data_IF_578411906511
#
_entry.id   IF_578411906511
#
_cell.length_a   1.000
_cell.length_b   1.000
_cell.length_c   1.000
_cell.angle_alpha   90.00
_cell.angle_beta   90.00
_cell.angle_gamma   90.00
#
_symmetry.space_group_name_H-M   'P 1'
#
loop_
_entity.id
_entity.type
_entity.pdbx_description
1 polymer ?
#
# COMPACT_ATOMS: atom_id res chain seq x y z
N UNK A 1 4.15 -28.24 10.57
CA UNK A 1 2.50 -27.87 10.49
C UNK A 1 2.37 -28.00 9.01
N UNK A 2 1.52 -28.20 8.45
CA UNK A 2 1.46 -29.02 7.40
C UNK A 2 1.82 -27.85 6.12
N UNK A 3 1.97 -28.19 4.93
CA UNK A 3 1.55 -27.33 3.47
C UNK A 3 0.46 -26.15 3.56
N UNK A 4 -0.97 -27.31 3.76
CA UNK A 4 -2.26 -26.37 4.41
C UNK A 4 -2.69 -25.50 5.35
N UNK A 5 -1.91 -25.89 6.56
CA UNK A 5 -1.82 -25.37 7.67
C UNK A 5 -1.22 -24.04 7.48
N UNK A 6 0.15 -23.40 6.99
CA UNK A 6 0.56 -23.12 6.53
C UNK A 6 0.58 -22.29 5.71
N UNK A 7 0.01 -22.57 4.85
CA UNK A 7 -0.88 -21.60 3.52
C UNK A 7 -2.33 -20.86 4.30
N UNK A 8 -2.86 -22.09 5.29
CA UNK A 8 -4.04 -21.18 5.46
C UNK A 8 -3.65 -20.36 6.72
N UNK A 9 -2.45 -20.16 7.74
CA UNK A 9 -2.01 -18.76 8.47
C UNK A 9 -1.95 -18.22 7.51
N UNK A 10 -1.09 -18.10 6.52
CA UNK A 10 -0.63 -16.85 5.32
C UNK A 10 -1.62 -16.07 5.13
N UNK A 11 -2.80 -16.90 4.34
CA UNK A 11 -3.71 -16.04 3.93
C UNK A 11 -4.76 -15.21 4.48
N UNK A 12 -4.98 -16.05 6.04
CA UNK A 12 -5.93 -14.91 6.98
C UNK A 12 -4.74 -14.01 7.65
N UNK A 13 -3.80 -14.23 7.35
CA UNK A 13 -2.61 -13.26 8.43
C UNK A 13 -2.57 -11.94 7.19
N UNK A 14 -2.40 -12.29 6.01
CA UNK A 14 -2.69 -11.17 4.29
C UNK A 14 -4.01 -10.38 4.90
N UNK A 15 -4.99 -11.27 4.88
CA UNK A 15 -6.38 -10.03 4.88
C UNK A 15 -6.95 -9.74 6.17
N UNK A 16 -5.97 -10.39 7.18
CA UNK A 16 -6.63 -9.17 8.51
C UNK A 16 -5.41 -7.99 8.50
N UNK A 17 -3.66 -8.27 8.10
CA UNK A 17 -3.05 -7.53 8.08
C UNK A 17 -3.19 -6.34 7.12
N UNK A 18 -4.21 -6.85 6.08
CA UNK A 18 -4.42 -5.22 4.75
C UNK A 18 -5.39 -4.81 4.94
N UNK A 19 -6.82 -5.67 6.34
CA UNK A 19 -7.48 -4.79 6.45
C UNK A 19 -7.36 -4.02 7.83
N UNK A 20 -6.49 -4.14 8.47
CA UNK A 20 -5.73 -3.50 9.20
C UNK A 20 -5.06 -2.14 8.77
N UNK A 21 -4.24 -1.96 8.06
CA UNK A 21 -3.75 -1.27 7.05
C UNK A 21 -5.13 -0.32 6.47
N UNK A 22 -6.14 -0.58 5.74
CA UNK A 22 -6.82 0.19 5.39
C UNK A 22 -7.83 0.69 6.30
N UNK A 23 -8.07 -0.17 7.81
CA UNK A 23 -8.55 0.93 9.11
C UNK A 23 -7.96 1.87 9.34
N UNK A 24 -6.32 1.75 9.61
CA UNK A 24 -6.05 2.44 10.03
C UNK A 24 -5.68 4.14 9.40
N UNK A 25 -5.72 3.89 7.62
CA UNK A 25 -6.04 4.99 6.97
C UNK A 25 -7.38 5.51 7.10
N UNK A 26 -8.03 4.68 7.21
CA UNK A 26 -9.83 5.29 7.44
C UNK A 26 -9.73 6.33 8.77
N UNK A 27 -9.08 5.72 9.81
CA UNK A 27 -9.69 6.28 10.83
C UNK A 27 -8.88 7.51 10.99
N UNK A 28 -7.37 7.59 10.15
CA UNK A 28 -6.96 8.86 9.71
C UNK A 28 -7.35 10.01 9.36
N UNK A 29 -7.80 9.66 8.19
CA UNK A 29 -8.58 10.64 7.38
C UNK A 29 -10.06 10.85 8.10
N UNK A 30 -11.01 10.08 8.70
CA UNK A 30 -12.02 10.37 9.74
C UNK A 30 -11.26 11.76 11.14
N UNK A 31 -10.34 11.16 11.44
CA UNK A 31 -9.87 11.94 12.48
C UNK A 31 -9.97 13.35 12.10
N UNK A 32 -8.75 13.61 10.79
CA UNK A 32 -8.60 14.93 10.09
C UNK A 32 -9.98 15.19 9.74
N UNK A 33 -10.90 15.07 9.83
CA UNK A 33 -12.53 15.63 9.43
C UNK A 33 -12.67 15.87 10.01
N UNK A 34 -12.96 15.09 10.85
CA UNK A 34 -13.74 15.37 12.48
C UNK A 34 -13.10 16.80 12.89
N UNK A 35 -11.91 16.84 13.16
CA UNK A 35 -11.09 17.77 13.47
C UNK A 35 -11.21 19.48 12.75
N UNK A 36 -11.92 19.45 11.53
CA UNK A 36 -11.82 20.29 10.57
C UNK A 36 -13.24 20.85 10.39
N UNK A 37 -14.42 19.62 10.90
CA UNK A 37 -15.89 19.47 11.07
C UNK A 37 -16.61 19.41 9.60
N UNK A 38 -15.90 18.35 9.02
CA UNK A 38 -16.29 18.20 7.77
C UNK A 38 -17.64 17.11 7.86
N UNK A 39 -18.21 16.67 6.98
CA UNK A 39 -19.89 16.23 6.62
C UNK A 39 -19.66 14.67 6.85
N UNK A 40 -18.33 14.33 5.96
CA UNK A 40 -17.94 12.79 5.89
C UNK A 40 -17.20 11.99 7.41
N UNK A 41 -18.04 10.98 7.83
CA UNK A 41 -18.14 10.25 8.43
C UNK A 41 -16.94 8.81 8.44
N UNK A 42 -16.54 8.24 9.20
CA UNK A 42 -15.84 6.96 8.56
C UNK A 42 -15.82 6.14 7.95
N UNK A 43 -17.11 5.58 7.77
CA UNK A 43 -17.83 4.73 6.95
C UNK A 43 -17.25 5.27 5.04
N UNK A 44 -17.70 6.60 5.24
CA UNK A 44 -16.98 6.81 3.95
C UNK A 44 -15.70 6.77 3.30
N UNK A 45 -14.90 7.04 4.27
CA UNK A 45 -13.24 7.23 4.15
C UNK A 45 -13.25 5.85 4.46
N UNK A 46 -13.71 4.53 5.12
CA UNK A 46 -13.33 3.48 4.84
C UNK A 46 -14.00 3.02 3.74
N UNK A 47 -15.41 3.43 2.97
CA UNK A 47 -15.60 2.87 1.63
C UNK A 47 -14.34 3.52 0.83
N UNK A 48 -13.91 4.35 0.59
CA UNK A 48 -13.08 4.75 -0.25
C UNK A 48 -11.75 4.01 -0.10
N UNK A 49 -11.05 4.31 0.94
CA UNK A 49 -9.93 3.36 1.33
C UNK A 49 -10.43 1.74 0.49
N UNK A 50 -11.04 1.32 1.15
CA UNK A 50 -11.65 -0.05 0.41
C UNK A 50 -11.55 0.20 -1.14
N UNK A 51 -12.47 1.08 -1.54
CA UNK A 51 -12.40 0.55 -3.17
C UNK A 51 -10.82 1.42 -4.20
N UNK A 52 -10.43 2.45 -3.27
CA UNK A 52 -9.07 2.25 -3.53
C UNK A 52 -7.77 1.60 -3.74
N UNK A 53 -8.26 0.69 -3.15
CA UNK A 53 -7.21 -0.61 -2.88
C UNK A 53 -7.49 -1.38 -4.08
N UNK A 54 -8.50 -1.43 -5.00
CA UNK A 54 -8.83 -2.28 -5.83
C UNK A 54 -7.57 -2.22 -7.05
N UNK A 55 -6.84 -1.57 -7.61
CA UNK A 55 -5.31 -1.82 -8.10
C UNK A 55 -4.61 -2.81 -7.45
N UNK A 56 -4.61 -3.02 -6.04
CA UNK A 56 -3.60 -4.25 -5.39
C UNK A 56 -4.18 -4.81 -5.78
N UNK A 57 -5.37 -5.57 -6.06
CA UNK A 57 -5.56 -7.30 -6.58
C UNK A 57 -4.69 -7.49 -8.37
N UNK A 58 -3.99 -5.99 -8.94
CA UNK A 58 -3.75 -6.23 -9.80
C UNK A 58 -1.81 -6.99 -9.51
N UNK A 59 -1.22 -6.52 -8.36
CA UNK A 59 -0.35 -7.07 -7.80
C UNK A 59 -0.62 -8.90 -7.55
N UNK A 60 -1.52 -9.04 -7.20
CA UNK A 60 -1.86 -10.19 -6.85
C UNK A 60 -1.71 -11.01 -7.91
N UNK A 61 -2.30 -10.79 -9.29
CA UNK A 61 -2.56 -11.91 -10.39
C UNK A 61 -1.28 -11.59 -11.02
N UNK A 62 -0.57 -10.32 -10.60
CA UNK A 62 1.16 -10.21 -10.85
C UNK A 62 1.67 -11.59 -10.64
N UNK A 63 1.87 -11.54 -9.32
CA UNK A 63 2.67 -12.56 -8.47
C UNK A 63 2.08 -14.31 -8.28
N UNK A 64 0.84 -14.33 -8.95
CA UNK A 64 0.19 -15.89 -9.46
C UNK A 64 1.07 -16.06 -10.76
N UNK A 65 1.38 -15.17 -11.66
CA UNK A 65 1.44 -15.08 -13.02
C UNK A 65 3.17 -15.34 -12.97
N UNK A 66 3.86 -14.80 -11.98
CA UNK A 66 5.56 -15.25 -12.09
C UNK A 66 5.52 -16.38 -11.72
N UNK A 67 4.35 -16.99 -10.15
CA UNK A 67 4.94 -18.46 -9.73
C UNK A 67 4.27 -19.13 -10.81
N UNK A 68 3.54 -19.34 -11.78
CA UNK A 68 2.92 -19.85 -13.07
C UNK A 68 4.51 -19.93 -14.21
N UNK A 69 4.93 -18.92 -14.57
CA UNK A 69 6.07 -18.98 -15.49
C UNK A 69 7.05 -19.29 -14.52
N UNK A 70 7.59 -19.75 -13.21
CA UNK A 70 8.87 -19.68 -12.74
C UNK A 70 9.09 -21.19 -13.13
N UNK A 71 10.30 -21.61 -13.68
CA UNK A 71 10.67 -22.58 -14.65
C UNK A 71 11.01 -24.12 -13.35
N UNK A 72 11.63 -23.73 -12.14
CA UNK A 72 11.76 -24.58 -11.04
C UNK A 72 11.35 -24.18 -9.88
N UNK A 73 10.69 -23.20 -9.72
CA UNK A 73 9.84 -22.67 -8.56
C UNK A 73 10.42 -22.10 -7.44
N UNK A 74 11.32 -22.44 -7.61
CA UNK A 74 12.65 -21.51 -6.79
C UNK A 74 12.52 -19.95 -7.31
N UNK A 75 11.58 -19.39 -6.52
CA UNK A 75 11.20 -17.58 -6.93
C UNK A 75 12.10 -17.36 -5.83
N UNK A 76 12.76 -16.23 -5.53
CA UNK A 76 13.45 -14.87 -4.79
C UNK A 76 11.75 -14.45 -4.09
N UNK A 77 11.69 -14.00 -2.74
CA UNK A 77 10.43 -13.30 -2.57
C UNK A 77 10.60 -11.99 -3.03
N UNK A 78 12.02 -11.32 -3.22
CA UNK A 78 12.14 -9.96 -3.96
C UNK A 78 11.57 -10.00 -5.74
N UNK A 79 11.43 -11.11 -6.09
CA UNK A 79 10.94 -11.32 -7.52
C UNK A 79 9.61 -11.92 -7.71
N UNK A 80 9.15 -12.06 -6.46
CA UNK A 80 7.65 -12.32 -6.53
C UNK A 80 6.30 -11.60 -7.04
N UNK A 81 6.25 -10.06 -5.99
CA UNK A 81 5.22 -9.00 -6.94
C UNK A 81 5.87 -8.47 -8.18
N UNK A 82 5.93 -8.49 -9.40
CA UNK A 82 6.62 -7.96 -10.36
C UNK A 82 6.32 -5.91 -10.38
N UNK A 83 5.66 -5.94 -9.80
CA UNK A 83 4.90 -4.27 -9.97
C UNK A 83 5.50 -3.68 -8.63
N UNK A 84 6.50 -4.18 -7.69
CA UNK A 84 7.40 -3.42 -6.79
C UNK A 84 8.49 -2.61 -7.99
N UNK A 85 8.46 -1.66 -6.95
CA UNK A 85 9.37 -0.38 -7.94
C UNK A 85 10.81 -1.03 -7.40
N UNK A 86 11.25 -1.78 -7.27
CA UNK A 86 12.23 -2.73 -7.45
C UNK A 86 12.85 -3.36 -8.72
N UNK A 87 11.40 -4.31 -9.12
CA UNK A 87 11.39 -5.02 -10.10
C UNK A 87 10.72 -4.23 -11.48
N UNK A 88 10.45 -2.77 -11.47
CA UNK A 88 10.22 -1.71 -12.03
C UNK A 88 11.56 -1.28 -12.70
N UNK A 89 12.69 -1.16 -11.79
CA UNK A 89 13.72 -1.24 -12.44
C UNK A 89 14.44 -0.09 -11.53
N UNK A 90 13.53 -0.23 -10.14
CA UNK A 90 14.37 0.64 -9.31
C UNK A 90 15.33 -0.09 -8.32
N UNK A 91 16.51 -0.53 -9.08
CA UNK A 91 17.16 -1.62 -8.35
C UNK A 91 18.60 -0.67 -7.79
N UNK A 92 18.84 -1.25 -6.47
CA UNK A 92 20.17 -0.23 -5.83
C UNK A 92 21.40 -1.25 -5.07
N UNK A 93 21.84 -1.22 -4.63
CA UNK A 93 23.04 -1.63 -4.29
C UNK A 93 23.31 -1.81 -2.69
N UNK A 94 22.24 -0.15 -2.19
CA UNK A 94 22.33 0.05 -1.09
C UNK A 94 20.61 -0.92 -0.17
N UNK A 95 20.89 -2.30 0.61
CA UNK A 95 20.16 -3.43 0.86
C UNK A 95 18.89 -2.68 1.70
N UNK A 96 19.40 -1.46 2.64
CA UNK A 96 17.72 -0.73 3.26
C UNK A 96 16.96 -0.04 1.98
N UNK A 97 17.86 0.46 0.78
CA UNK A 97 16.80 1.52 0.21
C UNK A 97 16.43 0.11 -1.03
N UNK A 98 17.05 -0.65 -1.07
CA UNK A 98 16.50 -2.40 -1.74
C UNK A 98 15.04 -2.68 -1.11
N UNK A 99 15.12 -2.83 0.13
CA UNK A 99 13.66 -3.21 0.75
C UNK A 99 13.19 -2.40 0.73
N UNK A 100 13.06 -0.79 0.86
CA UNK A 100 12.31 0.00 0.62
C UNK A 100 11.93 -0.20 -0.87
N UNK A 101 12.41 -0.60 -2.03
CA UNK A 101 11.69 -0.37 -3.06
C UNK A 101 11.21 -1.70 -3.53
N UNK A 102 10.91 -2.83 -3.19
CA UNK A 102 10.43 -3.83 -2.87
C UNK A 102 9.12 -4.15 -2.29
N UNK A 103 9.28 -3.07 -1.03
CA UNK A 103 7.78 -2.76 -0.51
C UNK A 103 7.05 -1.88 -0.50
N UNK A 104 7.30 -1.32 -1.41
CA UNK A 104 6.28 -0.11 -2.68
C UNK A 104 6.12 -0.09 -3.96
N UNK A 105 4.96 -0.86 -4.12
CA UNK A 105 4.11 -1.53 -5.66
C UNK A 105 3.72 -0.60 -6.11
N UNK A 106 3.68 -0.22 -7.65
CA UNK A 106 2.86 0.35 -8.65
C UNK A 106 1.26 0.82 -8.33
N UNK A 107 0.91 -0.55 -7.88
CA UNK A 107 -0.44 -1.01 -7.42
C UNK A 107 -0.68 0.01 -6.44
N UNK A 108 0.21 0.12 -4.92
CA UNK A 108 -0.29 0.95 -4.05
C UNK A 108 -0.36 2.46 -4.06
N UNK A 109 0.74 2.79 -5.06
CA UNK A 109 1.00 3.96 -5.51
C UNK A 109 -0.18 4.83 -6.33
N UNK A 110 -0.84 3.63 -6.62
CA UNK A 110 -2.08 4.16 -8.15
C UNK A 110 -2.98 4.15 -6.34
N UNK A 111 -3.64 2.99 -5.80
CA UNK A 111 -4.31 3.16 -4.82
C UNK A 111 -4.10 4.61 -4.04
N UNK A 112 -2.84 5.41 -3.73
CA UNK A 112 -2.74 6.41 -2.90
C UNK A 112 -3.43 7.76 -3.77
N UNK A 113 -3.32 7.48 -4.99
CA UNK A 113 -3.80 8.35 -6.00
C UNK A 113 -4.81 8.77 -6.07
N UNK A 114 -5.88 7.76 -5.86
CA UNK A 114 -7.33 7.54 -6.11
C UNK A 114 -7.74 7.70 -5.12
N UNK A 115 -7.15 7.34 -3.34
CA UNK A 115 -7.57 8.31 -2.05
C UNK A 115 -7.10 9.75 -2.26
N UNK A 116 -6.18 10.63 -3.01
CA UNK A 116 -6.09 11.76 -3.00
C UNK A 116 -7.12 12.30 -3.85
N UNK A 117 -7.76 11.62 -5.17
CA UNK A 117 -8.61 11.90 -5.75
C UNK A 117 -9.93 12.17 -5.17
N UNK A 118 -10.24 11.25 -4.53
CA UNK A 118 -11.56 10.79 -3.68
C UNK A 118 -11.39 12.18 -2.54
N UNK A 119 -10.43 11.99 -2.15
CA UNK A 119 -10.87 13.23 -0.93
C UNK A 119 -10.61 14.58 -1.07
N UNK A 120 -10.26 14.83 -2.69
CA UNK A 120 -10.33 16.17 -2.98
C UNK A 120 -11.29 16.42 -3.80
N UNK A 121 -12.05 15.28 -4.36
CA UNK A 121 -13.31 15.75 -4.83
C UNK A 121 -14.55 15.96 -4.10
N UNK A 122 -14.44 15.29 -2.87
CA UNK A 122 -15.58 15.23 -1.54
C UNK A 122 -15.53 16.26 -0.95
N UNK A 123 -14.29 16.79 -0.53
CA UNK A 123 -13.87 18.11 0.35
C UNK A 123 -14.10 19.38 -0.90
N UNK A 124 -13.98 19.39 -2.08
CA UNK A 124 -13.70 20.62 -2.85
C UNK A 124 -11.99 21.56 -2.40
N UNK A 125 -11.43 20.70 -2.25
CA UNK A 125 -10.21 21.50 -1.39
C UNK A 125 -8.92 21.37 -2.74
N UNK A 126 -8.17 21.88 -2.24
CA UNK A 126 -6.84 22.49 -3.25
C UNK A 126 -5.61 21.44 -3.33
N UNK A 127 -5.16 21.25 -4.54
CA UNK A 127 -4.03 20.24 -4.72
C UNK A 127 -2.77 19.88 -3.13
N UNK A 128 -2.66 21.18 -3.09
CA UNK A 128 -1.66 21.12 -1.75
C UNK A 128 -1.85 20.72 -0.79
N UNK A 129 -3.20 20.83 -0.30
CA UNK A 129 -4.07 20.97 0.80
C UNK A 129 -4.32 19.22 1.19
N UNK A 130 -4.99 18.61 -0.21
CA UNK A 130 -5.33 17.18 -0.20
C UNK A 130 -4.07 16.48 -0.54
N UNK A 131 -2.87 16.71 -0.83
CA UNK A 131 -1.60 16.16 -1.24
C UNK A 131 -0.96 15.80 0.53
N UNK A 132 -0.66 17.30 1.08
CA UNK A 132 -0.09 17.30 2.37
C UNK A 132 -1.91 16.43 3.35
N UNK A 133 -2.63 16.67 2.83
CA UNK A 133 -3.12 15.40 4.29
C UNK A 133 -3.29 13.67 3.61
N UNK A 134 -3.30 13.33 2.68
CA UNK A 134 -3.44 12.06 2.06
C UNK A 134 -2.18 11.62 2.40
N UNK A 135 -0.81 11.95 2.05
CA UNK A 135 0.43 11.79 1.92
C UNK A 135 0.93 11.87 3.02
N UNK A 136 0.61 12.48 4.15
CA UNK A 136 1.37 12.40 5.73
C UNK A 136 1.46 11.24 6.10
N UNK A 137 0.89 10.08 6.63
CA UNK A 137 0.91 9.10 6.88
C UNK A 137 2.43 8.10 5.95
N UNK A 138 2.27 8.01 4.99
CA UNK A 138 3.17 7.47 3.83
C UNK A 138 4.60 8.43 3.76
N UNK A 139 4.74 9.20 4.24
CA UNK A 139 5.43 10.35 3.83
C UNK A 139 6.34 9.73 5.49
N UNK A 140 5.80 9.80 6.79
CA UNK A 140 6.11 9.92 7.66
C UNK A 140 6.79 8.16 7.98
N UNK A 141 6.31 7.27 7.15
CA UNK A 141 6.68 5.72 6.70
C UNK A 141 8.01 5.74 6.29
N UNK A 142 7.85 6.73 4.79
CA UNK A 142 9.17 6.62 3.87
C UNK A 142 10.04 7.43 4.47
N UNK A 143 9.77 8.31 5.14
CA UNK A 143 10.93 9.32 6.18
C UNK A 143 11.49 8.40 6.77
N UNK A 144 10.55 7.92 7.80
CA UNK A 144 11.55 6.96 9.01
C UNK A 144 12.57 6.11 8.24
N UNK A 145 12.44 5.21 7.59
CA UNK A 145 12.66 4.09 6.65
C UNK A 145 14.16 5.23 5.86
N UNK A 146 13.40 5.89 5.15
CA UNK A 146 15.19 6.89 4.34
C UNK A 146 16.14 7.36 5.32
N UNK A 147 15.54 7.50 6.73
CA UNK A 147 16.63 8.56 7.69
C UNK A 147 17.41 6.91 8.22
N UNK A 148 16.57 5.91 8.30
CA UNK A 148 17.47 4.68 8.78
C UNK A 148 18.52 4.15 7.26
N UNK A 149 18.21 4.47 6.15
CA UNK A 149 18.82 3.91 5.40
C UNK A 149 20.31 4.72 5.33
N UNK A 150 20.29 6.32 5.83
CA UNK A 150 21.28 7.59 5.70
C UNK A 150 22.11 7.66 6.44
N UNK A 151 21.64 7.10 7.75
CA UNK A 151 22.16 6.79 9.21
C UNK A 151 23.29 5.95 9.41
#
# INVERSE_FOLDING_TARGET
>A
MSRNTMMGFSLLGSVVGLSAIFLVQAVYLSLVAALRGDRFKFRHWFSLVCWASAPILLSVIGMAVTILLSPNGQLSAYDLDPLTLRNLGMATDNATLQSLYNSISLAMIWSVVIILLGYRQWLETSWPRASVTVLAPYLIFVGVWAFLAFS
#
